data_IF_704604184098
#
_entry.id   IF_704604184098
#
_cell.length_a   1.000
_cell.length_b   1.000
_cell.length_c   1.000
_cell.angle_alpha   90.00
_cell.angle_beta   90.00
_cell.angle_gamma   90.00
#
_symmetry.space_group_name_H-M   'P 1'
#
loop_
_entity.id
_entity.type
_entity.pdbx_description
1 polymer ?
#
# COMPACT_ATOMS: atom_id res chain seq x y z
N UNK A 1 -2.61 28.66 -7.43
CA UNK A 1 -3.71 27.53 -7.41
C UNK A 1 -5.00 28.25 -7.33
N UNK A 2 -5.41 28.22 -8.72
CA UNK A 2 -6.83 28.91 -8.88
C UNK A 2 -8.24 28.36 -8.28
N UNK A 3 -7.99 27.16 -7.52
CA UNK A 3 -9.02 26.48 -6.87
C UNK A 3 -9.73 25.42 -8.09
N UNK A 4 -10.35 24.07 -7.24
CA UNK A 4 -11.22 23.18 -8.23
C UNK A 4 -12.30 23.81 -8.52
N UNK A 5 -12.90 23.18 -9.35
CA UNK A 5 -14.01 23.61 -9.92
C UNK A 5 -15.52 23.58 -8.75
N UNK A 6 -15.26 22.75 -7.38
CA UNK A 6 -16.10 22.38 -5.93
C UNK A 6 -14.82 23.41 -5.63
N UNK A 7 -15.77 24.49 -4.99
CA UNK A 7 -15.44 25.32 -3.50
C UNK A 7 -14.66 24.52 -2.37
N UNK A 8 -15.62 23.67 -2.15
CA UNK A 8 -15.24 23.26 -0.84
C UNK A 8 -14.09 22.34 -0.93
N UNK A 9 -13.87 21.34 -2.08
CA UNK A 9 -12.28 20.82 -2.35
C UNK A 9 -11.34 21.63 -2.28
N UNK A 10 -11.82 23.08 -2.98
CA UNK A 10 -10.64 24.32 -2.51
C UNK A 10 -10.27 24.48 -1.33
N UNK A 11 -11.51 24.43 -0.62
CA UNK A 11 -11.06 24.94 0.51
C UNK A 11 -9.74 23.80 1.01
N UNK A 12 -10.78 22.69 1.36
CA UNK A 12 -9.84 21.33 1.71
C UNK A 12 -8.56 21.43 1.83
N UNK A 13 -8.18 21.70 0.43
CA UNK A 13 -7.04 21.56 0.12
C UNK A 13 -5.65 23.14 0.98
N UNK A 14 -6.69 24.29 1.14
CA UNK A 14 -5.63 25.51 2.08
C UNK A 14 -6.01 25.16 3.37
N UNK A 15 -4.49 25.58 3.98
CA UNK A 15 -4.62 25.80 5.25
C UNK A 15 -4.50 27.41 5.40
N UNK A 16 -4.73 27.74 6.58
CA UNK A 16 -4.98 28.88 6.58
C UNK A 16 -4.40 29.94 8.28
N UNK A 17 -3.66 30.35 8.19
CA UNK A 17 -3.31 30.99 9.48
C UNK A 17 -2.07 29.94 10.14
N UNK A 18 -1.58 29.74 9.43
CA UNK A 18 -0.21 28.28 10.14
C UNK A 18 0.85 28.76 10.46
N UNK A 19 1.56 29.81 9.94
CA UNK A 19 2.60 30.70 10.63
C UNK A 19 2.54 32.00 10.87
N UNK A 20 1.37 32.98 10.45
CA UNK A 20 0.90 33.83 10.96
C UNK A 20 -0.19 34.37 10.72
N UNK A 21 -0.95 34.84 11.29
CA UNK A 21 -2.59 35.58 10.64
C UNK A 21 -2.08 36.17 9.22
N UNK A 22 -3.18 35.57 8.86
CA UNK A 22 -3.54 36.03 7.04
C UNK A 22 -2.97 35.55 6.06
N UNK A 23 -2.11 34.31 6.39
CA UNK A 23 -1.11 33.17 5.81
C UNK A 23 -2.02 32.11 4.95
N UNK A 24 -1.99 31.87 4.30
CA UNK A 24 -2.12 30.71 3.38
C UNK A 24 -0.86 29.85 2.60
N UNK A 25 -1.25 28.70 3.22
CA UNK A 25 -0.96 27.28 2.59
C UNK A 25 -1.04 26.23 1.54
N UNK A 26 -0.75 25.98 0.46
CA UNK A 26 -1.53 24.75 -0.21
C UNK A 26 -1.06 23.21 0.36
N UNK A 27 -2.20 22.54 1.05
CA UNK A 27 -1.40 21.15 1.36
C UNK A 27 -1.25 20.50 -0.05
N UNK A 28 -0.54 19.89 -0.24
CA UNK A 28 0.17 18.76 -1.58
C UNK A 28 -0.18 17.84 -1.02
N UNK A 29 -0.22 17.32 0.37
CA UNK A 29 -0.46 16.16 0.74
C UNK A 29 0.91 14.95 1.05
N UNK A 30 2.00 15.87 0.34
CA UNK A 30 3.59 14.88 0.55
C UNK A 30 4.35 15.12 1.77
N UNK A 31 4.85 14.54 2.36
CA UNK A 31 5.79 13.63 3.33
C UNK A 31 7.02 14.22 2.60
N UNK A 32 8.09 15.10 3.07
CA UNK A 32 9.27 15.58 2.56
C UNK A 32 10.17 15.75 3.47
N UNK A 33 11.55 14.97 3.21
CA UNK A 33 12.67 15.29 4.11
C UNK A 33 13.49 16.03 3.58
N UNK A 34 14.47 17.06 4.27
CA UNK A 34 15.71 17.95 4.27
C UNK A 34 16.94 16.85 4.08
N UNK A 35 17.41 17.09 3.00
CA UNK A 35 18.50 15.91 2.50
C UNK A 35 19.78 16.92 2.31
N UNK A 36 21.16 16.67 2.65
CA UNK A 36 22.04 16.90 2.83
C UNK A 36 22.84 16.32 1.46
N UNK A 37 23.29 17.07 0.78
CA UNK A 37 23.56 16.44 -0.74
C UNK A 37 25.29 16.99 -1.52
N UNK A 38 25.53 17.35 -0.15
CA UNK A 38 27.07 17.95 -0.01
C UNK A 38 27.31 19.48 -0.63
N UNK A 39 27.59 19.51 -1.69
CA UNK A 39 28.47 21.24 -2.43
C UNK A 39 27.27 21.04 -3.30
N UNK A 40 26.15 21.77 -2.63
CA UNK A 40 25.15 22.11 -3.67
C UNK A 40 24.82 23.90 -3.00
N UNK A 41 25.86 24.46 -3.48
CA UNK A 41 25.82 25.86 -3.83
C UNK A 41 25.13 26.47 -2.16
N UNK A 42 24.62 26.21 -1.81
CA UNK A 42 24.45 26.37 0.31
C UNK A 42 22.67 26.74 -0.19
N UNK A 43 22.20 25.54 -0.89
CA UNK A 43 20.49 25.43 -1.41
C UNK A 43 20.50 24.45 -0.13
N UNK A 44 19.05 24.29 0.50
CA UNK A 44 18.43 23.19 1.03
C UNK A 44 17.77 22.36 -0.14
N UNK A 45 17.99 20.82 -0.09
CA UNK A 45 17.73 19.86 -0.62
C UNK A 45 16.48 19.40 -0.43
N UNK A 46 15.31 18.50 -0.82
CA UNK A 46 14.21 18.30 -0.31
C UNK A 46 13.84 16.90 -1.21
N UNK A 47 13.88 15.69 -0.31
CA UNK A 47 14.05 14.69 -1.22
C UNK A 47 11.97 14.23 -0.56
N UNK A 48 11.47 13.46 -1.29
CA UNK A 48 10.06 13.12 -1.25
C UNK A 48 9.51 12.11 -0.68
N UNK A 49 9.59 11.75 0.78
CA UNK A 49 9.36 10.32 1.55
C UNK A 49 8.27 9.71 0.58
N UNK A 50 6.86 10.20 1.08
CA UNK A 50 5.92 9.62 0.83
C UNK A 50 4.76 10.52 0.65
N UNK A 51 3.39 10.28 0.59
CA UNK A 51 2.02 11.01 0.85
C UNK A 51 1.14 10.64 2.13
N UNK A 52 0.80 11.29 2.89
CA UNK A 52 -0.20 11.85 3.68
C UNK A 52 -1.36 10.62 3.44
N UNK A 53 -1.45 9.56 3.61
CA UNK A 53 -2.59 8.78 3.17
C UNK A 53 -2.24 7.30 2.57
N UNK A 54 -0.99 7.60 2.20
CA UNK A 54 -0.61 6.21 1.15
C UNK A 54 0.25 5.33 2.19
N UNK A 55 0.11 5.60 3.74
CA UNK A 55 0.50 4.69 4.93
C UNK A 55 -0.47 4.02 5.39
N UNK A 56 0.05 2.86 6.70
CA UNK A 56 -1.06 2.01 6.72
C UNK A 56 -0.85 1.60 8.10
N UNK A 57 -1.31 1.54 9.30
CA UNK A 57 -0.50 1.30 10.47
C UNK A 57 -1.22 -0.08 10.89
N UNK A 58 0.40 -1.09 11.13
CA UNK A 58 0.00 -2.66 11.44
C UNK A 58 0.45 -2.68 12.65
N UNK A 59 -0.38 -3.36 13.63
CA UNK A 59 0.63 -3.94 15.07
C UNK A 59 1.66 -2.69 15.66
N UNK A 60 0.95 -1.56 15.74
CA UNK A 60 1.78 -0.42 15.75
C UNK A 60 3.02 0.37 15.44
N UNK A 61 3.07 -0.22 14.15
CA UNK A 61 4.20 0.37 13.17
C UNK A 61 3.94 0.92 11.86
N UNK A 62 4.05 1.81 11.34
CA UNK A 62 3.44 2.90 10.53
C UNK A 62 4.35 2.15 9.32
N UNK A 63 4.05 1.49 8.37
CA UNK A 63 4.35 0.93 6.44
C UNK A 63 3.54 2.21 5.09
N UNK A 64 4.75 2.19 4.92
CA UNK A 64 4.75 3.14 3.62
C UNK A 64 4.18 2.23 2.63
N UNK A 65 3.27 1.94 2.06
CA UNK A 65 2.86 1.30 0.81
C UNK A 65 3.59 1.41 -0.54
N UNK A 66 4.17 2.82 -0.94
CA UNK A 66 4.79 3.15 -1.91
C UNK A 66 6.62 2.45 -1.91
N UNK A 67 7.21 2.46 -0.76
CA UNK A 67 8.78 1.33 -0.23
C UNK A 67 8.23 -0.02 -0.28
N UNK A 68 7.10 -0.33 0.32
CA UNK A 68 6.99 -2.09 0.64
C UNK A 68 6.60 -2.32 -1.08
N UNK A 69 5.96 -1.72 -1.64
CA UNK A 69 5.48 -1.77 -3.58
C UNK A 69 6.90 -1.94 -4.42
N UNK A 70 7.37 -0.65 -3.86
CA UNK A 70 8.94 -0.52 -4.71
C UNK A 70 9.56 -1.52 -4.73
N UNK A 71 9.99 -2.61 -3.21
CA UNK A 71 10.95 -2.97 -2.57
C UNK A 71 10.08 -4.42 -4.30
N UNK A 72 8.45 -4.62 -3.82
CA UNK A 72 8.25 -5.93 -4.27
C UNK A 72 8.33 -5.85 -5.81
N UNK A 73 8.37 -4.67 -6.29
CA UNK A 73 8.10 -4.37 -7.89
C UNK A 73 10.08 -5.35 -8.34
N UNK A 74 10.91 -5.21 -7.24
CA UNK A 74 12.00 -6.06 -7.58
C UNK A 74 12.14 -7.52 -7.41
N UNK A 75 10.85 -8.02 -7.12
CA UNK A 75 10.75 -9.64 -7.47
C UNK A 75 10.79 -9.94 -8.85
N UNK A 76 11.36 -11.19 -9.23
CA UNK A 76 11.83 -11.47 -10.55
C UNK A 76 10.24 -11.54 -11.17
N UNK A 77 9.12 -12.21 -10.89
CA UNK A 77 7.94 -12.72 -10.77
C UNK A 77 6.91 -11.46 -11.53
N UNK A 78 7.50 -10.33 -10.74
CA UNK A 78 6.17 -9.28 -10.58
C UNK A 78 6.50 -8.32 -12.00
N UNK A 79 5.53 -7.87 -12.55
CA UNK A 79 5.27 -7.02 -13.07
C UNK A 79 5.18 -5.22 -12.51
N UNK A 80 3.71 -5.45 -11.85
CA UNK A 80 3.64 -4.32 -10.57
C UNK A 80 2.99 -4.83 -9.27
N UNK A 81 3.54 -4.10 -8.29
CA UNK A 81 2.64 -4.69 -7.17
C UNK A 81 2.26 -3.37 -6.38
N UNK A 82 1.01 -3.09 -6.14
CA UNK A 82 -0.04 -2.46 -5.15
C UNK A 82 -0.10 -2.18 -3.95
N UNK A 83 0.54 -2.00 -3.04
CA UNK A 83 0.79 -1.83 -1.69
C UNK A 83 -0.58 -1.20 -0.89
N UNK A 84 -1.60 -1.60 -0.28
CA UNK A 84 -2.62 -1.14 0.71
C UNK A 84 -2.52 -1.88 1.65
N UNK A 85 -3.47 -1.24 2.90
CA UNK A 85 -4.15 -1.55 4.40
C UNK A 85 -5.71 -1.81 3.79
N UNK A 86 -6.11 -3.07 4.63
CA UNK A 86 -7.19 -3.72 4.95
C UNK A 86 -7.43 -4.25 6.51
N UNK A 87 -8.83 -3.97 6.40
CA UNK A 87 -9.44 -4.48 7.76
C UNK A 87 -9.59 -6.22 7.39
N UNK A 88 -8.80 -6.28 9.44
CA UNK A 88 -9.06 -7.53 9.46
C UNK A 88 -9.95 -7.67 11.04
N UNK A 89 -11.21 -8.34 10.93
CA UNK A 89 -11.73 -8.26 11.96
C UNK A 89 -11.13 -8.56 13.22
N UNK A 90 -11.85 -8.24 14.22
CA UNK A 90 -10.96 -7.46 15.73
C UNK A 90 -9.62 -7.52 15.83
N UNK A 91 -9.33 -6.79 14.95
CA UNK A 91 -7.72 -6.28 14.66
C UNK A 91 -7.28 -4.77 14.57
N UNK A 92 -7.04 -4.45 15.50
CA UNK A 92 -6.60 -2.73 15.73
C UNK A 92 -5.35 -2.16 14.48
N UNK A 93 -6.08 -1.58 13.33
CA UNK A 93 -4.84 -1.29 12.42
C UNK A 93 -5.89 -1.86 11.23
N UNK A 94 -4.39 -1.68 10.13
CA UNK A 94 -5.05 -2.52 8.75
C UNK A 94 -3.78 -3.16 8.52
N UNK A 95 -3.78 -4.32 7.96
CA UNK A 95 -3.13 -5.46 7.07
C UNK A 95 -2.45 -4.80 5.90
N UNK A 96 -1.22 -5.29 5.90
CA UNK A 96 -0.96 -5.19 4.54
C UNK A 96 -1.37 -5.96 3.23
N UNK A 97 -1.77 -5.37 2.56
CA UNK A 97 -2.20 -6.57 1.16
C UNK A 97 -1.74 -5.59 -0.25
N UNK A 98 -1.12 -6.43 -0.56
CA UNK A 98 -0.59 -6.07 -2.03
C UNK A 98 -1.43 -6.94 -3.15
N UNK A 99 -2.15 -5.75 -4.54
CA UNK A 99 -2.22 -6.67 -5.64
C UNK A 99 -0.84 -6.57 -6.67
N UNK A 100 -0.58 -8.04 -7.26
CA UNK A 100 0.48 -7.93 -8.17
C UNK A 100 -0.23 -8.44 -9.55
N UNK A 101 1.04 -7.22 -10.41
CA UNK A 101 0.07 -8.60 -11.82
C UNK A 101 1.95 -8.95 -11.96
N UNK A 102 1.76 -10.38 -12.83
CA UNK A 102 2.63 -10.90 -13.22
C UNK A 102 3.59 -10.72 -14.65
N UNK A 103 4.75 -10.75 -14.31
CA UNK A 103 5.17 -10.54 -16.02
C UNK A 103 4.66 -11.52 -16.92
N UNK A 104 4.85 -11.70 -18.37
CA UNK A 104 4.61 -12.14 -19.36
C UNK A 104 4.62 -13.83 -19.31
N UNK A 105 3.79 -14.89 -19.25
CA UNK A 105 4.04 -15.96 -19.41
C UNK A 105 5.06 -15.97 -18.15
N UNK A 106 4.97 -16.11 -16.98
CA UNK A 106 4.73 -16.08 -15.52
C UNK A 106 3.49 -16.48 -14.72
N UNK A 107 3.94 -17.90 -14.18
CA UNK A 107 2.82 -18.29 -13.04
C UNK A 107 3.48 -17.87 -12.10
N UNK A 108 2.14 -17.43 -10.82
CA UNK A 108 2.58 -16.99 -9.69
C UNK A 108 3.65 -18.13 -8.77
N UNK A 109 4.52 -17.90 -8.43
CA UNK A 109 5.33 -18.64 -7.45
C UNK A 109 5.15 -18.48 -5.88
N UNK A 110 4.35 -18.69 -5.16
CA UNK A 110 4.14 -18.22 -3.94
C UNK A 110 5.50 -18.67 -3.17
N UNK A 111 6.46 -19.59 -3.16
CA UNK A 111 7.68 -19.95 -2.43
C UNK A 111 8.58 -18.70 -3.08
N UNK A 112 8.70 -18.85 -4.29
CA UNK A 112 9.76 -17.72 -4.61
C UNK A 112 9.47 -16.56 -4.15
N UNK A 113 8.25 -16.34 -4.34
CA UNK A 113 7.50 -14.76 -3.63
C UNK A 113 8.48 -14.74 -2.12
N UNK A 114 7.43 -15.19 -1.01
CA UNK A 114 7.76 -15.65 0.06
C UNK A 114 9.27 -15.59 0.38
N UNK A 115 10.02 -16.15 -0.25
CA UNK A 115 11.61 -16.17 0.10
C UNK A 115 12.14 -14.78 -0.48
N UNK A 116 11.66 -14.03 -1.32
CA UNK A 116 11.87 -12.45 -1.50
C UNK A 116 11.59 -11.61 -0.52
N UNK A 117 10.24 -11.52 -0.29
CA UNK A 117 9.56 -11.02 0.66
C UNK A 117 10.19 -11.12 2.17
N UNK A 118 10.67 -12.33 2.77
CA UNK A 118 11.66 -12.51 3.89
C UNK A 118 12.98 -12.01 3.91
N UNK A 119 13.46 -12.07 2.55
CA UNK A 119 14.44 -11.40 2.47
C UNK A 119 15.04 -9.47 2.60
N UNK A 120 13.79 -8.93 1.94
CA UNK A 120 13.68 -7.83 1.19
C UNK A 120 12.89 -6.65 1.92
N UNK A 121 12.17 -7.36 3.14
CA UNK A 121 11.04 -7.02 4.00
C UNK A 121 11.02 -6.61 5.31
N UNK A 122 10.90 -6.09 6.41
CA UNK A 122 11.07 -6.59 7.88
C UNK A 122 9.70 -7.35 7.96
N UNK A 123 9.20 -8.07 9.46
CA UNK A 123 8.27 -8.76 9.62
C UNK A 123 6.90 -7.84 9.62
N UNK A 124 6.93 -6.74 10.29
CA UNK A 124 5.89 -5.50 10.24
C UNK A 124 5.31 -5.46 8.47
N UNK A 125 6.18 -5.05 7.74
CA UNK A 125 5.58 -4.14 6.52
C UNK A 125 5.38 -5.20 5.18
N UNK A 126 5.68 -6.42 6.06
CA UNK A 126 5.42 -7.81 4.84
C UNK A 126 3.89 -7.94 4.53
N UNK A 127 3.30 -7.56 3.14
CA UNK A 127 2.11 -7.79 3.11
C UNK A 127 1.55 -9.18 3.89
N UNK A 128 -0.20 -9.14 4.44
CA UNK A 128 -0.77 -10.17 4.95
C UNK A 128 -1.30 -10.71 3.81
N UNK A 129 -1.88 -10.18 2.95
CA UNK A 129 -2.60 -10.50 1.86
C UNK A 129 -1.78 -10.41 0.35
N UNK A 130 -2.23 -11.13 -0.28
CA UNK A 130 -1.62 -11.28 -2.05
C UNK A 130 -2.62 -11.83 -2.86
N UNK A 131 -2.77 -10.45 -3.57
CA UNK A 131 -3.62 -10.58 -5.18
C UNK A 131 -2.99 -11.11 -6.35
N UNK A 132 -3.67 -12.03 -7.14
CA UNK A 132 -2.39 -12.04 -8.75
C UNK A 132 -3.78 -11.55 -8.77
N UNK A 133 -3.12 -10.95 -10.07
CA UNK A 133 -4.78 -10.00 -11.07
C UNK A 133 -3.96 -10.55 -12.60
N UNK A 134 -4.71 -10.96 -12.93
CA UNK A 134 -4.20 -11.55 -14.49
C UNK A 134 -4.00 -10.21 -15.50
N UNK A 135 -4.43 -8.95 -15.08
CA UNK A 135 -4.23 -7.75 -15.65
C UNK A 135 -4.18 -6.40 -14.74
N UNK A 136 -3.47 -5.40 -15.14
CA UNK A 136 -3.61 -4.21 -14.16
C UNK A 136 -4.72 -3.23 -14.42
N UNK A 137 -5.49 -3.24 -13.37
CA UNK A 137 -7.08 -2.57 -13.31
C UNK A 137 -6.40 -1.25 -13.84
N UNK A 138 -6.12 -0.69 -14.73
CA UNK A 138 -6.11 0.82 -14.99
C UNK A 138 -7.20 1.29 -15.51
N UNK A 139 -7.87 2.14 -14.88
CA UNK A 139 -8.79 3.22 -15.67
C UNK A 139 -7.87 3.83 -16.33
N UNK A 140 -8.74 4.43 -17.54
CA UNK A 140 -8.49 5.46 -18.51
C UNK A 140 -7.34 6.74 -18.44
N UNK A 141 -6.79 7.07 -17.13
CA UNK A 141 -6.15 8.03 -16.89
C UNK A 141 -4.46 7.15 -16.27
N UNK A 142 -5.08 6.06 -16.10
CA UNK A 142 -2.92 4.97 -15.70
C UNK A 142 -3.23 5.12 -14.04
N UNK A 143 -4.08 5.53 -13.49
CA UNK A 143 -4.24 5.92 -11.83
C UNK A 143 -4.78 4.49 -11.69
N UNK A 144 -4.17 3.82 -10.18
CA UNK A 144 -4.44 2.70 -9.54
C UNK A 144 -5.54 3.11 -8.50
N UNK A 145 -6.97 2.64 -9.12
CA UNK A 145 -8.17 3.01 -8.36
C UNK A 145 -8.32 1.94 -7.02
N UNK A 146 -6.77 2.27 -5.88
CA UNK A 146 -6.84 2.04 -4.33
C UNK A 146 -7.98 2.30 -3.78
N UNK A 147 -9.49 2.92 -4.06
CA UNK A 147 -10.43 3.06 -3.54
C UNK A 147 -11.29 1.57 -3.47
N UNK A 148 -11.68 1.10 -4.71
CA UNK A 148 -12.21 -0.44 -5.51
C UNK A 148 -11.56 -1.64 -4.95
N UNK A 149 -9.74 -1.21 -5.07
CA UNK A 149 -9.22 -2.70 -4.19
C UNK A 149 -9.59 -2.46 -2.59
N UNK A 150 -9.34 -1.47 -1.84
CA UNK A 150 -9.40 -1.83 -0.52
C UNK A 150 -11.51 -2.23 0.12
N UNK A 151 -12.20 -1.65 -0.83
CA UNK A 151 -13.08 -2.03 -0.81
C UNK A 151 -13.78 -3.75 -1.26
N UNK A 152 -12.93 -4.50 -1.92
CA UNK A 152 -12.78 -5.53 -2.51
C UNK A 152 -11.91 -6.19 -1.68
N UNK A 153 -10.76 -6.40 -1.02
CA UNK A 153 -9.65 -6.58 0.06
C UNK A 153 -9.57 -7.77 -0.65
N UNK A 154 -10.14 -8.57 0.22
CA UNK A 154 -9.22 -10.18 0.43
C UNK A 154 -10.68 -10.73 0.39
N UNK A 155 -11.80 -10.33 -0.14
CA UNK A 155 -12.86 -11.17 -0.02
C UNK A 155 -13.47 -11.91 -1.15
N UNK A 156 -13.38 -13.44 -0.38
CA UNK A 156 -13.40 -14.59 -1.81
C UNK A 156 -14.90 -13.88 -2.39
N UNK A 157 -15.77 -13.39 -2.06
CA UNK A 157 -16.90 -13.02 -2.45
C UNK A 157 -17.25 -11.93 -3.83
N UNK A 158 -15.77 -10.74 -3.32
CA UNK A 158 -16.01 -9.73 -4.44
C UNK A 158 -15.08 -9.69 -5.54
N UNK A 159 -13.93 -11.07 -5.56
CA UNK A 159 -13.56 -11.47 -6.95
C UNK A 159 -12.97 -12.51 -7.19
N UNK A 160 -12.65 -12.63 -8.31
CA UNK A 160 -12.28 -14.17 -8.60
C UNK A 160 -11.05 -14.47 -8.98
N UNK A 161 -9.84 -13.48 -8.50
CA UNK A 161 -9.16 -13.69 -8.58
C UNK A 161 -7.74 -14.48 -7.46
N UNK A 162 -6.60 -14.98 -7.72
CA UNK A 162 -5.95 -15.51 -6.62
C UNK A 162 -5.46 -14.94 -5.96
N UNK A 163 -6.26 -15.50 -4.70
CA UNK A 163 -5.66 -15.03 -3.23
C UNK A 163 -5.06 -15.59 -2.46
N UNK A 164 -4.04 -14.88 -1.81
CA UNK A 164 -2.49 -15.91 -1.34
C UNK A 164 -2.90 -15.16 0.31
N UNK A 165 -2.99 -15.76 0.92
CA UNK A 165 -2.74 -15.27 2.37
C UNK A 165 -1.26 -15.85 3.34
N UNK A 166 -0.38 -15.14 4.09
CA UNK A 166 0.42 -15.34 5.03
C UNK A 166 0.27 -15.63 6.29
N UNK A 167 0.09 -17.00 7.05
CA UNK A 167 -0.50 -16.78 8.28
C UNK A 167 0.67 -16.58 9.22
N UNK A 168 -0.83 -16.45 10.78
CA UNK A 168 0.71 -16.14 11.90
C UNK A 168 1.38 -17.36 12.02
N UNK A 169 2.52 -16.62 11.96
CA UNK A 169 3.64 -17.41 12.39
C UNK A 169 4.56 -18.12 11.34
N UNK A 170 3.90 -18.23 10.20
CA UNK A 170 4.53 -18.98 9.34
C UNK A 170 5.39 -17.45 8.22
N UNK A 171 5.90 -18.65 7.02
CA UNK A 171 7.07 -17.58 6.28
C UNK A 171 6.74 -17.57 5.06
N UNK A 172 5.47 -18.62 4.52
CA UNK A 172 5.29 -18.55 3.23
C UNK A 172 3.77 -18.56 3.24
N UNK A 173 3.76 -17.72 2.07
CA UNK A 173 1.86 -17.47 1.56
C UNK A 173 1.91 -18.82 1.04
N UNK A 174 0.08 -19.13 1.60
CA UNK A 174 -0.82 -20.14 0.99
C UNK A 174 -1.65 -19.74 0.08
N UNK A 175 -2.50 -20.10 -0.73
CA UNK A 175 -3.55 -19.95 -1.32
C UNK A 175 -4.62 -19.57 -0.24
N UNK A 176 -5.43 -18.59 0.03
CA UNK A 176 -6.50 -18.17 0.67
C UNK A 176 -7.89 -19.04 0.15
N UNK A 177 -7.89 -20.43 0.87
CA UNK A 177 -9.25 -21.41 0.83
C UNK A 177 -10.32 -20.80 1.50
N UNK A 178 -11.03 -21.39 1.13
CA UNK A 178 -12.53 -20.92 2.17
C UNK A 178 -12.45 -20.63 3.57
N UNK A 179 -12.04 -21.94 4.11
CA UNK A 179 -11.45 -22.44 5.53
C UNK A 179 -10.97 -21.47 6.02
N UNK A 180 -9.43 -20.91 5.86
CA UNK A 180 -8.87 -19.94 6.26
C UNK A 180 -9.22 -18.61 6.34
N UNK A 181 -10.09 -18.55 5.19
CA UNK A 181 -10.62 -17.39 4.91
C UNK A 181 -12.39 -17.13 6.36
N UNK A 182 -13.05 -18.41 6.23
CA UNK A 182 -14.16 -18.03 7.34
C UNK A 182 -13.62 -18.02 8.57
N UNK A 183 -11.82 -18.55 9.48
CA UNK A 183 -11.15 -18.49 10.15
C UNK A 183 -10.59 -16.72 10.14
N UNK A 184 -10.35 -16.08 9.26
CA UNK A 184 -10.03 -14.81 9.32
C UNK A 184 -11.48 -14.05 9.84
N UNK A 185 -12.31 -13.73 9.04
CA UNK A 185 -13.55 -13.56 9.17
C UNK A 185 -14.20 -13.63 10.67
N UNK A 186 -14.46 -14.65 11.29
CA UNK A 186 -14.66 -15.26 12.76
C UNK A 186 -13.31 -14.55 13.77
N UNK A 187 -12.47 -13.89 13.38
CA UNK A 187 -11.46 -13.50 14.34
C UNK A 187 -10.67 -14.78 15.03
N UNK A 188 -11.09 -16.02 14.33
CA UNK A 188 -10.07 -17.50 15.14
C UNK A 188 -8.71 -17.35 14.27
N UNK A 189 -8.21 -16.89 13.21
CA UNK A 189 -6.97 -17.04 12.63
C UNK A 189 -5.72 -16.71 13.37
N UNK A 190 -5.75 -15.61 14.24
CA UNK A 190 -4.86 -15.28 15.40
C UNK A 190 -3.60 -14.56 14.53
N UNK A 191 -4.11 -13.59 13.97
CA UNK A 191 -3.39 -12.34 13.92
C UNK A 191 -3.29 -11.40 14.70
#
# INVERSE_FOLDING_TARGET
FDGYTNDEATESKILRDVVKPGDAWFNTGDLIREIDVGFAFGKKHYQFVDRVGDTFRWRSENVSTNEVGEILNGCDQVEMANVYGVDIPAIEGKAGMVSLTLKSEQVFDAVAFSDFVNANLPHFSQPVFVRVQPEATTTGTFKLQKGDLRKQAYHLDQVTDELYVLPPRMKQYQKLDRELYDKIIDGSAGY
#
